data_IF_536466330349
#
_entry.id   IF_536466330349
#
_cell.length_a   1.000
_cell.length_b   1.000
_cell.length_c   1.000
_cell.angle_alpha   90.00
_cell.angle_beta   90.00
_cell.angle_gamma   90.00
#
_symmetry.space_group_name_H-M   'P 1'
#
loop_
_entity.id
_entity.type
_entity.pdbx_description
1 polymer ?
#
# COMPACT_ATOMS: atom_id res chain seq x y z
N UNK A 1 29.51 -6.25 7.45
CA UNK A 1 28.89 -6.58 6.45
C UNK A 1 28.49 -6.14 5.00
N UNK A 2 28.26 -6.30 3.76
CA UNK A 2 27.75 -5.62 2.65
C UNK A 2 26.06 -5.63 3.34
N UNK A 3 25.62 -4.93 3.17
CA UNK A 3 23.69 -5.24 3.27
C UNK A 3 23.25 -6.29 2.01
N UNK A 4 22.84 -6.81 1.98
CA UNK A 4 22.23 -7.81 1.01
C UNK A 4 21.17 -6.70 0.37
N UNK A 5 20.86 -6.79 -1.12
CA UNK A 5 19.65 -6.05 -2.25
C UNK A 5 18.28 -7.33 -1.66
N UNK A 6 17.33 -6.47 -1.35
CA UNK A 6 16.46 -6.96 -0.63
C UNK A 6 15.07 -6.54 -1.58
N UNK A 7 14.75 -7.87 -2.37
CA UNK A 7 13.95 -7.28 -3.37
C UNK A 7 11.84 -8.09 -3.13
N UNK A 8 12.45 -8.80 -1.42
CA UNK A 8 10.81 -8.96 -1.15
C UNK A 8 9.77 -7.41 -1.05
N UNK A 9 8.37 -8.40 -1.70
CA UNK A 9 7.04 -7.55 -1.77
C UNK A 9 6.44 -6.62 -0.11
N UNK A 10 7.13 -7.56 0.92
CA UNK A 10 6.71 -6.51 2.39
C UNK A 10 6.92 -7.78 3.15
N UNK A 11 8.11 -7.42 4.50
CA UNK A 11 8.34 -6.31 4.62
C UNK A 11 8.58 -5.93 3.20
N UNK A 12 9.70 -4.69 3.25
CA UNK A 12 10.43 -4.33 1.99
C UNK A 12 11.82 -4.27 2.48
N UNK A 13 12.83 -3.42 1.53
CA UNK A 13 14.10 -2.61 2.53
C UNK A 13 13.52 -1.30 2.62
N UNK A 14 14.36 -1.13 3.91
CA UNK A 14 13.97 0.24 4.63
C UNK A 14 15.07 1.16 4.29
N UNK A 15 15.15 2.29 3.84
CA UNK A 15 16.39 3.23 3.42
C UNK A 15 17.59 3.20 4.16
N UNK A 16 18.85 2.97 3.69
CA UNK A 16 19.97 2.75 5.26
C UNK A 16 19.88 3.73 6.43
N UNK A 17 19.61 5.10 5.69
CA UNK A 17 19.92 6.14 6.66
C UNK A 17 18.80 6.32 7.72
N UNK A 18 17.70 5.86 6.88
CA UNK A 18 16.52 5.80 8.21
C UNK A 18 16.60 4.73 9.44
N UNK A 19 17.51 3.66 8.65
CA UNK A 19 18.20 2.35 9.77
C UNK A 19 18.84 3.09 10.16
N UNK A 20 19.82 3.58 10.19
CA UNK A 20 20.80 4.56 11.27
C UNK A 20 20.73 5.25 12.19
N UNK A 21 19.52 6.23 11.54
CA UNK A 21 18.74 7.30 12.61
C UNK A 21 18.52 6.58 13.52
N UNK A 22 17.76 5.29 13.28
CA UNK A 22 16.96 4.77 14.10
C UNK A 22 17.76 3.55 15.07
N UNK A 23 18.72 3.47 14.91
CA UNK A 23 19.83 3.09 15.68
C UNK A 23 20.45 3.79 16.53
N UNK A 24 20.54 4.77 16.18
CA UNK A 24 21.29 6.11 16.68
C UNK A 24 20.37 6.73 18.06
N UNK A 25 19.14 6.84 17.78
CA UNK A 25 18.59 6.82 18.62
C UNK A 25 17.36 6.05 19.40
N UNK A 26 18.46 4.93 19.60
CA UNK A 26 17.42 3.44 19.47
C UNK A 26 17.30 3.50 21.45
N UNK A 27 18.59 3.67 21.88
CA UNK A 27 18.49 3.84 23.71
C UNK A 27 18.18 5.21 24.29
N UNK A 28 18.13 6.22 23.48
CA UNK A 28 17.82 7.95 23.67
C UNK A 28 17.27 8.48 22.92
N UNK A 29 15.96 8.33 22.67
CA UNK A 29 14.92 9.25 21.79
C UNK A 29 15.26 11.03 22.38
N UNK A 30 15.41 12.35 21.38
CA UNK A 30 15.56 13.37 21.80
C UNK A 30 16.12 13.85 23.27
N UNK A 31 17.22 12.68 23.72
CA UNK A 31 18.00 13.35 25.17
C UNK A 31 17.12 13.13 26.04
N UNK A 32 15.92 11.99 25.75
CA UNK A 32 15.11 11.43 27.28
C UNK A 32 15.50 10.64 28.32
N UNK A 33 16.45 9.90 27.69
CA UNK A 33 17.24 8.52 27.98
C UNK A 33 16.10 7.34 28.53
N UNK A 34 15.23 7.63 26.95
CA UNK A 34 14.37 6.46 26.55
C UNK A 34 14.71 6.00 25.42
N UNK A 35 14.14 4.99 25.04
CA UNK A 35 13.68 4.26 23.81
C UNK A 35 12.56 5.16 23.02
N UNK A 36 12.26 5.17 21.79
CA UNK A 36 10.63 5.99 21.34
C UNK A 36 9.86 4.52 22.28
N UNK A 37 10.15 3.80 22.28
CA UNK A 37 9.35 2.53 22.31
C UNK A 37 8.84 2.48 23.71
N UNK A 38 9.70 3.16 24.82
CA UNK A 38 9.50 3.05 26.53
C UNK A 38 8.36 4.84 26.33
N UNK A 39 8.24 5.69 25.62
CA UNK A 39 7.71 7.27 25.47
C UNK A 39 6.14 7.11 26.04
N UNK A 40 5.44 7.06 26.35
CA UNK A 40 4.45 7.51 26.75
C UNK A 40 3.65 8.14 25.32
N UNK A 41 2.97 7.75 24.27
CA UNK A 41 2.48 8.20 23.17
C UNK A 41 1.56 9.60 23.64
N UNK A 42 1.58 9.64 24.62
CA UNK A 42 0.54 10.98 25.25
C UNK A 42 1.75 11.91 25.81
N UNK A 43 2.33 11.81 25.74
CA UNK A 43 4.10 12.81 26.24
C UNK A 43 4.27 13.82 25.00
N UNK A 44 4.32 14.60 25.18
CA UNK A 44 4.78 15.93 24.32
C UNK A 44 5.76 15.66 22.87
N UNK A 45 6.23 14.76 23.79
CA UNK A 45 7.68 14.36 22.38
C UNK A 45 7.32 13.32 21.63
N UNK A 46 6.27 11.96 22.19
CA UNK A 46 5.81 11.54 21.01
C UNK A 46 4.79 12.21 19.96
N UNK A 47 3.75 12.96 20.59
CA UNK A 47 2.89 13.95 20.33
C UNK A 47 3.39 14.68 18.55
N UNK A 48 4.89 15.17 18.84
CA UNK A 48 5.34 15.72 18.48
C UNK A 48 5.95 14.84 16.82
N UNK A 49 5.90 13.62 17.41
CA UNK A 49 6.81 12.67 16.21
C UNK A 49 5.67 12.45 15.65
N UNK A 50 4.35 12.37 16.17
CA UNK A 50 3.07 12.07 15.50
C UNK A 50 2.88 13.06 14.38
N UNK A 51 2.80 14.23 15.07
CA UNK A 51 2.13 15.39 14.25
C UNK A 51 3.20 15.84 13.39
N UNK A 52 4.10 15.29 12.98
CA UNK A 52 4.85 16.00 11.96
C UNK A 52 4.90 14.76 10.84
N UNK A 53 4.85 13.60 11.25
CA UNK A 53 4.86 12.88 10.21
C UNK A 53 3.71 12.63 9.63
N UNK A 54 2.33 13.07 10.21
CA UNK A 54 0.72 13.69 9.39
C UNK A 54 1.55 14.55 8.60
N UNK A 55 2.40 15.52 9.11
CA UNK A 55 2.01 16.88 8.26
C UNK A 55 3.40 16.36 6.91
N UNK A 56 4.35 16.00 7.29
CA UNK A 56 5.14 15.11 6.60
C UNK A 56 4.45 14.30 5.13
N UNK A 57 3.67 13.33 5.51
CA UNK A 57 2.81 13.22 4.48
C UNK A 57 1.81 13.36 3.89
N UNK A 58 0.57 15.11 4.41
CA UNK A 58 0.15 15.72 3.86
C UNK A 58 1.00 16.21 2.69
N UNK A 59 1.88 17.02 3.21
CA UNK A 59 3.21 17.32 2.39
C UNK A 59 3.56 17.00 0.89
N UNK A 60 4.01 15.74 1.18
CA UNK A 60 4.73 14.69 0.34
C UNK A 60 3.37 14.50 -0.76
N UNK A 61 2.02 13.91 -0.24
CA UNK A 61 0.68 13.47 -0.91
C UNK A 61 -0.03 14.74 -1.45
N UNK A 62 -0.01 16.11 -1.31
CA UNK A 62 -0.78 16.89 -1.39
C UNK A 62 -2.15 17.18 -0.83
N UNK A 63 -2.13 15.96 0.69
CA UNK A 63 -3.50 15.90 0.91
C UNK A 63 -4.39 16.64 1.62
N UNK A 64 -5.41 17.39 0.56
CA UNK A 64 -6.64 18.23 1.22
C UNK A 64 -6.82 18.68 2.37
N UNK A 65 -6.62 20.46 3.22
CA UNK A 65 -6.61 20.39 4.70
C UNK A 65 -7.63 19.80 5.22
N UNK A 66 -9.08 19.58 4.24
CA UNK A 66 -10.20 18.90 5.29
C UNK A 66 -9.92 17.60 5.27
N UNK A 67 -9.55 16.65 4.44
CA UNK A 67 -9.39 15.50 4.61
C UNK A 67 -8.48 15.03 5.93
N UNK A 68 -9.02 13.74 6.91
CA UNK A 68 -8.48 12.92 8.04
C UNK A 68 -7.46 12.40 7.43
N UNK A 69 -5.88 12.52 8.61
CA UNK A 69 -5.41 10.99 8.25
C UNK A 69 -4.97 10.39 9.25
N UNK A 70 -5.40 8.63 9.15
CA UNK A 70 -5.57 8.60 10.28
C UNK A 70 -4.23 7.26 10.48
N UNK A 71 -3.78 6.79 11.69
CA UNK A 71 -3.00 5.91 12.21
C UNK A 71 -2.95 5.12 12.61
N UNK A 72 -3.45 3.39 12.62
CA UNK A 72 -3.95 2.41 12.10
C UNK A 72 -3.06 1.14 12.79
N UNK A 73 -3.69 0.26 12.95
CA UNK A 73 -3.21 -0.66 13.13
C UNK A 73 -3.61 -1.80 12.15
N UNK A 74 -3.00 -3.16 12.02
CA UNK A 74 -4.43 -4.10 11.47
C UNK A 74 -3.48 -4.57 9.78
N UNK A 75 -3.06 -3.68 9.18
CA UNK A 75 -2.40 -3.78 7.86
C UNK A 75 -3.88 -3.61 7.23
N UNK A 76 -3.82 -3.95 5.40
CA UNK A 76 -4.72 -3.77 4.56
C UNK A 76 -5.73 -4.97 5.46
N UNK A 77 -5.47 -6.19 5.41
CA UNK A 77 -6.44 -7.17 5.62
C UNK A 77 -7.56 -6.73 7.27
N UNK A 78 -7.05 -5.59 7.45
CA UNK A 78 -8.03 -4.87 8.25
C UNK A 78 -8.51 -4.40 7.62
N UNK A 79 -8.27 -3.40 6.90
CA UNK A 79 -9.29 -2.41 6.29
C UNK A 79 -10.17 -3.31 5.15
N UNK A 80 -10.00 -4.32 4.56
CA UNK A 80 -10.73 -5.11 3.84
C UNK A 80 -11.88 -5.34 4.21
N UNK A 81 -12.26 -5.08 6.20
CA UNK A 81 -13.48 -5.50 6.71
C UNK A 81 -14.13 -4.03 7.32
N UNK A 82 -12.82 -3.30 7.66
CA UNK A 82 -13.11 -2.06 7.85
C UNK A 82 -13.64 -1.03 7.11
N UNK A 83 -13.41 -0.78 6.10
CA UNK A 83 -14.00 0.19 5.03
C UNK A 83 -15.01 -0.22 4.75
N UNK A 84 -15.94 -1.61 4.46
CA UNK A 84 -17.26 -2.05 4.34
C UNK A 84 -18.04 -1.41 5.97
N UNK A 85 -17.51 -1.59 7.14
CA UNK A 85 -18.18 -1.62 8.25
C UNK A 85 -18.24 0.11 8.40
N UNK A 86 -17.33 1.06 8.04
CA UNK A 86 -17.70 2.83 8.00
C UNK A 86 -18.01 3.25 6.48
N UNK A 87 -18.22 2.86 5.86
CA UNK A 87 -18.84 3.52 4.27
C UNK A 87 -20.13 3.12 3.65
N UNK A 88 -20.52 1.67 3.63
CA UNK A 88 -21.49 1.17 3.37
C UNK A 88 -22.92 2.16 3.76
N UNK A 89 -22.89 2.60 5.00
CA UNK A 89 -23.98 3.59 5.49
C UNK A 89 -25.35 2.86 5.37
N UNK A 90 -26.61 3.45 4.92
CA UNK A 90 -27.61 2.90 4.49
C UNK A 90 -27.86 2.12 2.77
N UNK A 91 -26.60 2.39 2.23
CA UNK A 91 -27.17 2.01 0.67
C UNK A 91 -26.88 0.61 0.39
N UNK A 92 -26.36 -0.38 1.66
CA UNK A 92 -26.08 -1.83 1.90
C UNK A 92 -25.28 -2.43 0.46
N UNK A 93 -24.76 -1.66 -0.81
CA UNK A 93 -24.16 -2.36 -1.66
C UNK A 93 -23.17 -1.61 -1.64
N UNK A 94 -21.33 -1.94 -2.60
CA UNK A 94 -20.57 -1.58 -2.77
C UNK A 94 -19.79 -2.56 -4.49
N UNK A 95 -19.62 -1.36 -4.99
CA UNK A 95 -19.02 -1.71 -6.33
C UNK A 95 -17.29 -2.51 -6.00
N UNK A 96 -17.11 -2.87 -6.69
CA UNK A 96 -15.16 -3.56 -6.77
C UNK A 96 -15.09 -4.45 -8.15
N UNK A 97 -13.78 -3.42 -8.24
CA UNK A 97 -12.98 -4.03 -9.73
C UNK A 97 -12.20 -5.19 -8.95
N UNK A 98 -12.03 -6.38 -9.71
CA UNK A 98 -11.39 -7.39 -9.27
C UNK A 98 -10.19 -7.07 -10.40
N UNK A 99 -8.83 -7.37 -10.58
CA UNK A 99 -7.85 -6.98 -10.70
C UNK A 99 -6.65 -8.23 -10.40
N UNK A 100 -6.83 -8.52 -9.62
CA UNK A 100 -6.10 -9.69 -8.57
C UNK A 100 -6.32 -10.35 -7.43
N UNK A 101 -4.89 -10.69 -6.25
CA UNK A 101 -5.07 -11.63 -5.86
C UNK A 101 -5.55 -10.41 -4.38
N UNK A 102 -5.52 -9.42 -4.47
CA UNK A 102 -5.58 -8.57 -3.52
C UNK A 102 -7.30 -7.80 -3.08
N UNK A 103 -7.48 -7.55 -4.57
CA UNK A 103 -8.77 -7.15 -4.85
C UNK A 103 -9.84 -8.53 -4.76
N UNK A 104 -9.39 -9.44 -4.90
CA UNK A 104 -10.38 -10.64 -4.24
C UNK A 104 -10.50 -11.25 -3.16
N UNK A 105 -9.49 -10.79 -2.37
CA UNK A 105 -9.37 -10.84 -0.95
C UNK A 105 -10.09 -9.45 -0.59
N UNK A 106 -10.23 -8.44 -0.94
CA UNK A 106 -11.13 -7.06 -0.11
C UNK A 106 -12.50 -7.51 -0.69
N UNK A 107 -12.81 -8.02 -2.18
CA UNK A 107 -14.06 -8.36 -2.57
C UNK A 107 -14.66 -9.76 -1.06
N UNK A 108 -13.85 -10.94 -1.07
CA UNK A 108 -14.04 -11.44 0.05
C UNK A 108 -14.76 -11.43 1.51
N UNK A 109 -13.84 -10.27 2.11
CA UNK A 109 -13.75 -10.00 3.21
C UNK A 109 -14.95 -9.01 2.92
N UNK A 110 -15.42 -8.08 2.23
CA UNK A 110 -16.59 -7.26 2.21
C UNK A 110 -17.59 -7.84 1.75
N UNK A 111 -17.74 -9.16 1.61
CA UNK A 111 -19.10 -9.54 1.46
C UNK A 111 -19.81 -10.02 3.21
N UNK A 112 -19.15 -9.86 3.85
CA UNK A 112 -19.46 -10.40 5.27
C UNK A 112 -20.35 -9.24 5.68
N UNK A 113 -20.29 -7.87 4.99
CA UNK A 113 -20.67 -6.56 5.40
C UNK A 113 -21.76 -6.09 4.77
N UNK A 114 -21.64 -6.09 3.43
CA UNK A 114 -22.44 -5.85 2.31
C UNK A 114 -22.46 -6.71 1.17
N UNK A 115 -23.39 -6.27 0.35
CA UNK A 115 -24.05 -6.85 -0.77
C UNK A 115 -22.66 -6.41 -2.11
N UNK A 116 -21.24 -6.94 -2.52
CA UNK A 116 -20.52 -6.65 -3.00
C UNK A 116 -20.92 -6.89 -5.03
N UNK A 117 -20.79 -5.86 -5.14
CA UNK A 117 -20.79 -6.16 -6.84
C UNK A 117 -19.73 -5.78 -7.85
N UNK A 118 -19.28 -6.84 -7.92
CA UNK A 118 -17.79 -7.24 -8.90
C UNK A 118 -18.62 -7.12 -10.57
N UNK A 119 -17.87 -5.07 -10.15
CA UNK A 119 -18.48 -4.46 -11.51
C UNK A 119 -17.50 -4.85 -12.75
N UNK A 120 -16.08 -5.22 -12.66
CA UNK A 120 -15.63 -5.94 -13.86
C UNK A 120 -14.56 -6.28 -12.98
N UNK A 121 -13.97 -7.61 -14.34
CA UNK A 121 -13.00 -8.46 -13.38
C UNK A 121 -11.77 -8.88 -14.40
N UNK A 122 -10.44 -9.07 -14.26
CA UNK A 122 -9.93 -10.15 -14.86
C UNK A 122 -9.38 -11.28 -15.25
N UNK A 123 -10.27 -11.79 -14.32
CA UNK A 123 -9.74 -13.10 -13.82
C UNK A 123 -9.42 -13.94 -14.86
N UNK A 124 -10.41 -14.43 -15.95
CA UNK A 124 -10.35 -14.93 -16.86
C UNK A 124 -9.03 -14.70 -18.12
N UNK A 125 -8.59 -13.62 -17.83
CA UNK A 125 -6.93 -13.64 -18.54
C UNK A 125 -5.83 -13.86 -17.44
N UNK A 126 -6.56 -14.33 -16.33
CA UNK A 126 -5.56 -14.61 -15.47
C UNK A 126 -4.74 -13.27 -14.83
N UNK A 127 -5.58 -12.44 -14.82
CA UNK A 127 -5.21 -10.79 -14.34
C UNK A 127 -3.81 -10.23 -14.93
N UNK A 128 -3.89 -10.09 -16.41
CA UNK A 128 -2.78 -9.65 -17.03
C UNK A 128 -3.28 -8.10 -17.41
N UNK A 129 -3.84 -7.49 -17.14
CA UNK A 129 -4.78 -6.30 -17.45
C UNK A 129 -5.70 -5.41 -16.13
N UNK A 130 -5.79 -4.53 -16.74
CA UNK A 130 -6.91 -3.96 -15.87
C UNK A 130 -7.78 -3.51 -16.73
N UNK A 131 -9.58 -3.92 -16.44
CA UNK A 131 -10.62 -4.36 -17.95
C UNK A 131 -10.53 -2.82 -18.00
N UNK A 132 -10.99 -2.65 -19.11
CA UNK A 132 -11.00 -1.50 -19.25
C UNK A 132 -12.53 -0.70 -19.18
N UNK A 133 -12.41 0.87 -19.07
CA UNK A 133 -13.83 1.44 -18.44
C UNK A 133 -15.29 0.94 -19.03
N UNK A 134 -15.10 0.61 -20.54
CA UNK A 134 -16.36 0.61 -21.16
C UNK A 134 -17.03 -0.70 -21.00
N UNK A 135 -16.79 -1.43 -20.20
CA UNK A 135 -16.90 -3.18 -19.62
C UNK A 135 -17.42 -3.21 -18.33
N UNK A 136 -17.28 -1.80 -17.38
CA UNK A 136 -17.67 -1.79 -15.47
C UNK A 136 -19.30 -1.66 -15.66
N UNK A 137 -19.43 -2.32 -14.96
CA UNK A 137 -21.44 -2.59 -14.97
C UNK A 137 -21.35 -1.83 -13.78
N UNK A 138 -20.94 -0.02 -13.01
CA UNK A 138 -21.36 0.33 -11.95
C UNK A 138 -22.62 0.52 -11.50
N UNK A 139 -22.97 0.30 -10.53
CA UNK A 139 -24.21 1.03 -10.03
C UNK A 139 -24.36 2.05 -9.47
N UNK A 140 -25.12 2.92 -10.10
CA UNK A 140 -25.42 4.19 -9.54
C UNK A 140 -25.73 4.60 -8.32
N UNK A 141 -26.61 3.59 -7.26
CA UNK A 141 -26.31 3.54 -5.70
C UNK A 141 -25.42 3.16 -4.94
N UNK A 142 -24.46 2.54 -5.52
CA UNK A 142 -23.26 2.15 -4.91
C UNK A 142 -22.75 2.87 -3.34
N UNK A 143 -22.08 2.98 -2.58
CA UNK A 143 -21.83 3.61 -1.79
C UNK A 143 -20.60 3.72 -1.87
N UNK A 144 -19.74 3.38 -2.59
CA UNK A 144 -18.37 3.54 -2.86
C UNK A 144 -18.11 1.97 -3.97
N UNK A 145 -17.14 2.37 -4.89
CA UNK A 145 -16.21 1.80 -5.92
C UNK A 145 -15.01 1.86 -5.44
N UNK A 146 -14.38 0.44 -5.01
CA UNK A 146 -12.91 0.10 -4.37
C UNK A 146 -12.47 -0.80 -5.70
N UNK A 147 -10.74 0.16 -5.51
CA UNK A 147 -10.23 -1.13 -6.21
C UNK A 147 -8.88 -1.00 -5.37
N UNK A 148 -7.99 -1.64 -6.14
CA UNK A 148 -6.58 -2.21 -5.84
C UNK A 148 -5.57 -1.43 -7.12
N UNK A 149 -5.11 -0.07 -7.12
CA UNK A 149 -4.14 0.68 -7.59
C UNK A 149 -2.87 0.04 -8.26
N UNK A 150 -2.13 -1.06 -7.19
CA UNK A 150 -1.19 -1.46 -7.96
C UNK A 150 -1.45 -3.29 -6.96
N UNK A 151 -1.65 -4.27 -7.58
CA UNK A 151 -2.10 -5.70 -7.64
C UNK A 151 -0.45 -6.52 -7.46
N UNK A 152 0.23 -6.44 -6.27
CA UNK A 152 1.89 -6.70 -5.75
C UNK A 152 2.16 -8.03 -5.99
N UNK A 153 1.08 -9.01 -6.28
CA UNK A 153 0.81 -10.50 -6.51
C UNK A 153 1.59 -10.85 -8.52
N UNK A 154 0.28 -10.02 -9.04
CA UNK A 154 0.51 -10.18 -10.64
C UNK A 154 0.79 -9.04 -11.18
N UNK A 155 1.60 -7.88 -10.78
CA UNK A 155 2.43 -6.34 -10.81
C UNK A 155 1.39 -6.14 -12.01
N UNK A 156 -0.12 -6.43 -11.84
CA UNK A 156 -0.80 -5.17 -13.00
C UNK A 156 -0.87 -3.89 -11.82
N UNK A 157 -1.31 -2.79 -12.61
CA UNK A 157 -1.07 -1.57 -11.98
C UNK A 157 -2.23 -0.61 -12.76
N UNK A 158 -2.84 -0.01 -12.20
CA UNK A 158 -3.95 1.21 -12.56
C UNK A 158 -3.00 1.85 -13.40
N UNK A 159 -3.29 2.57 -14.38
CA UNK A 159 -2.53 3.39 -15.28
C UNK A 159 -3.40 4.83 -14.48
N UNK A 160 -4.30 5.07 -14.82
CA UNK A 160 -4.98 6.64 -14.08
C UNK A 160 -6.33 5.96 -13.18
N UNK A 161 -6.32 7.22 -12.42
CA UNK A 161 -7.27 7.31 -11.24
C UNK A 161 -9.26 6.71 -11.81
N UNK A 162 -9.55 5.39 -11.89
CA UNK A 162 -10.84 5.03 -12.00
C UNK A 162 -12.23 6.76 -12.18
N UNK A 163 -12.70 6.65 -13.14
CA UNK A 163 -14.11 7.28 -12.58
C UNK A 163 -15.14 6.84 -12.39
N UNK A 164 -15.66 7.63 -11.46
CA UNK A 164 -16.95 6.15 -10.64
C UNK A 164 -18.02 7.76 -9.95
N UNK A 165 -19.10 7.75 -10.06
CA UNK A 165 -20.07 9.03 -9.35
C UNK A 165 -19.79 8.68 -8.08
N UNK A 166 -19.68 7.56 -7.90
CA UNK A 166 -19.65 6.93 -6.37
C UNK A 166 -18.32 7.16 -5.41
N UNK A 167 -17.95 7.45 -4.37
CA UNK A 167 -16.43 8.24 -3.74
C UNK A 167 -15.87 6.60 -3.91
N UNK A 168 -14.91 6.67 -4.34
CA UNK A 168 -13.31 6.10 -4.50
C UNK A 168 -13.03 5.52 -3.50
N UNK A 169 -12.65 4.25 -3.41
CA UNK A 169 -11.86 3.70 -1.99
C UNK A 169 -10.85 2.82 -2.70
N UNK A 170 -9.24 3.20 -2.87
CA UNK A 170 -8.16 2.92 -3.25
C UNK A 170 -7.22 1.91 -2.15
N UNK A 171 -7.18 0.30 -2.43
CA UNK A 171 -6.24 0.11 -1.85
C UNK A 171 -4.45 0.88 -2.34
N UNK A 172 -3.88 1.42 -1.97
CA UNK A 172 -2.72 2.03 -2.40
C UNK A 172 -1.54 1.64 -1.37
N UNK A 173 -1.47 -0.08 -0.67
CA UNK A 173 -0.29 -0.79 -0.15
C UNK A 173 0.67 -0.71 -0.99
N UNK A 174 0.71 -0.52 -2.16
CA UNK A 174 2.12 -1.52 -2.88
C UNK A 174 2.26 -0.24 -3.56
N UNK A 175 1.83 0.75 -3.54
CA UNK A 175 2.18 2.15 -4.51
C UNK A 175 2.32 3.60 -4.11
N UNK A 176 1.22 3.40 -2.45
CA UNK A 176 1.51 4.79 -2.17
C UNK A 176 2.74 5.30 -1.80
N UNK A 177 3.37 6.76 -2.13
CA UNK A 177 4.93 7.13 -1.96
C UNK A 177 5.76 6.04 -3.13
N UNK A 178 4.79 5.62 -4.24
CA UNK A 178 5.93 5.36 -5.19
C UNK A 178 6.09 6.42 -6.32
N UNK A 179 4.49 6.68 -7.08
CA UNK A 179 4.46 7.44 -8.08
C UNK A 179 3.12 8.78 -6.97
N UNK A 180 3.06 9.70 -7.94
CA UNK A 180 1.95 10.70 -7.30
C UNK A 180 1.00 10.22 -7.71
N UNK A 181 -0.38 10.63 -6.41
CA UNK A 181 -1.76 10.06 -6.25
C UNK A 181 -2.76 11.42 -6.10
N UNK A 182 -3.74 12.04 -6.81
CA UNK A 182 -4.76 12.41 -6.27
C UNK A 182 -5.51 12.20 -5.66
N UNK A 183 -5.45 12.89 -4.26
CA UNK A 183 -5.89 12.56 -3.00
C UNK A 183 -7.41 13.16 -2.94
N UNK A 184 -7.62 14.33 -3.88
CA UNK A 184 -8.85 14.74 -3.64
C UNK A 184 -9.79 14.25 -4.66
N UNK A 185 -9.33 13.19 -5.46
CA UNK A 185 -10.44 12.39 -6.80
C UNK A 185 -10.85 11.11 -5.56
N UNK A 186 -10.25 10.87 -4.15
CA UNK A 186 -10.97 9.82 -3.49
C UNK A 186 -11.41 10.43 -2.70
N UNK A 187 -12.32 9.13 -2.20
CA UNK A 187 -13.37 9.24 -0.86
C UNK A 187 -12.19 8.72 0.23
N UNK A 188 -11.53 7.71 0.22
CA UNK A 188 -10.27 6.70 1.00
C UNK A 188 -9.52 6.33 -0.09
N UNK A 189 -8.22 6.38 0.83
CA UNK A 189 -7.01 5.85 0.18
C UNK A 189 -6.41 5.10 1.82
N UNK A 190 -6.33 3.74 1.62
CA UNK A 190 -5.51 3.16 2.68
C UNK A 190 -4.18 2.49 2.30
N UNK A 191 -3.08 2.25 3.23
CA UNK A 191 -1.88 1.71 2.90
C UNK A 191 -1.39 1.26 3.72
N UNK A 192 -0.74 0.50 3.98
CA UNK A 192 0.14 -0.52 4.82
C UNK A 192 1.75 -0.25 5.14
N UNK A 193 2.34 0.00 5.86
CA UNK A 193 3.17 0.59 6.45
C UNK A 193 4.41 -0.49 5.83
N UNK A 194 4.57 -1.26 5.64
CA UNK A 194 5.56 -2.33 5.71
C UNK A 194 5.90 -2.31 4.15
N UNK A 195 5.52 -1.78 3.32
CA UNK A 195 5.88 -1.53 1.39
C UNK A 195 6.69 -0.31 1.58
N UNK A 196 6.05 1.00 1.36
CA UNK A 196 7.09 2.14 0.95
C UNK A 196 7.04 2.66 2.23
N UNK A 197 6.36 3.26 3.15
CA UNK A 197 6.34 3.94 3.94
C UNK A 197 7.15 3.81 5.36
N UNK A 198 7.57 2.19 5.51
CA UNK A 198 8.15 1.94 7.05
C UNK A 198 8.40 0.57 6.81
N UNK A 199 8.11 -0.04 8.66
CA UNK A 199 7.79 -1.39 8.93
C UNK A 199 6.53 -1.74 9.05
N UNK A 200 5.95 -3.20 9.17
CA UNK A 200 4.72 -3.95 9.99
C UNK A 200 4.36 -3.25 11.04
N UNK A 201 3.00 -2.96 11.13
CA UNK A 201 2.46 -2.78 12.51
C UNK A 201 1.93 -1.24 12.33
N UNK A 202 1.87 -0.71 11.66
CA UNK A 202 1.22 0.39 10.89
C UNK A 202 0.40 0.29 9.82
N UNK A 203 -1.12 1.22 9.52
CA UNK A 203 -1.77 1.60 8.51
C UNK A 203 -1.89 2.85 8.15
N UNK A 204 -1.90 3.46 7.10
CA UNK A 204 -2.43 4.87 7.20
C UNK A 204 -3.57 5.14 6.30
N UNK A 205 -5.10 5.44 6.53
CA UNK A 205 -5.97 6.00 5.95
C UNK A 205 -5.85 7.28 5.84
N UNK A 206 -6.43 8.17 4.20
CA UNK A 206 -6.39 9.00 4.24
C UNK A 206 -8.00 8.90 3.95
N UNK A 207 -9.17 9.79 4.62
CA UNK A 207 -10.45 9.83 4.15
C UNK A 207 -10.86 10.97 4.21
N UNK A 208 -12.16 11.47 3.28
CA UNK A 208 -12.67 13.00 2.98
C UNK A 208 -13.94 12.20 4.48
N UNK A 209 -13.97 13.50 5.11
CA UNK A 209 -14.28 13.73 6.59
C UNK A 209 -16.00 13.54 5.41
N UNK A 210 -16.61 13.61 4.89
CA UNK A 210 -18.26 13.75 4.23
C UNK A 210 -18.38 11.87 4.87
N UNK A 211 -17.47 10.77 4.81
CA UNK A 211 -17.36 10.10 4.67
C UNK A 211 -17.63 9.25 6.05
N UNK A 212 -17.13 9.56 7.32
CA UNK A 212 -16.92 9.27 8.50
C UNK A 212 -18.12 9.29 9.66
N UNK A 213 -19.24 10.06 8.61
CA UNK A 213 -20.95 9.68 9.53
C UNK A 213 -21.60 8.17 8.84
N UNK A 214 -20.90 7.27 7.83
CA UNK A 214 -21.62 6.41 7.64
C UNK A 214 -21.41 5.22 7.93
N UNK A 215 -20.80 4.75 9.06
CA UNK A 215 -20.05 3.96 10.06
C UNK A 215 -21.56 3.55 10.15
N UNK A 216 -21.23 1.83 10.56
CA UNK A 216 -22.54 1.14 10.33
C UNK A 216 -23.07 0.90 11.83
N UNK A 217 -24.17 0.44 12.51
CA UNK A 217 -24.20 0.88 13.97
C UNK A 217 -23.40 -0.10 14.71
N UNK A 218 -23.33 -1.25 14.65
CA UNK A 218 -22.23 -2.66 15.41
C UNK A 218 -21.28 -2.11 15.18
N UNK A 219 -20.29 -0.89 14.50
CA UNK A 219 -19.10 -0.73 14.30
C UNK A 219 -18.48 -0.91 15.56
N UNK A 220 -17.41 -1.51 16.08
CA UNK A 220 -16.89 -1.14 17.54
C UNK A 220 -16.05 0.25 16.99
N UNK A 221 -16.03 0.75 18.40
CA UNK A 221 -15.58 2.41 18.31
C UNK A 221 -13.71 2.13 17.95
N UNK A 222 -13.01 1.34 18.85
CA UNK A 222 -11.87 1.10 18.14
C UNK A 222 -11.70 0.73 16.46
N UNK A 223 -12.36 0.62 15.42
CA UNK A 223 -12.63 0.47 14.34
C UNK A 223 -13.35 1.46 13.50
N UNK A 224 -14.01 2.49 14.37
CA UNK A 224 -14.95 3.44 13.42
C UNK A 224 -13.88 4.60 12.99
N UNK A 225 -13.94 4.85 12.32
CA UNK A 225 -13.08 6.30 11.34
C UNK A 225 -13.28 7.60 12.22
N UNK A 226 -14.39 7.66 12.38
CA UNK A 226 -15.11 8.69 13.12
C UNK A 226 -14.03 9.42 14.53
N UNK A 227 -14.62 8.28 15.37
CA UNK A 227 -14.00 7.86 16.75
C UNK A 227 -12.24 7.92 16.77
N UNK A 228 -12.18 7.38 15.76
CA UNK A 228 -10.37 7.42 15.58
C UNK A 228 -9.65 8.88 15.40
N UNK A 229 -10.42 9.72 14.36
CA UNK A 229 -10.07 11.03 13.96
C UNK A 229 -10.61 11.76 15.01
N UNK A 230 -11.62 12.00 15.79
CA UNK A 230 -11.80 12.33 17.45
C UNK A 230 -10.68 12.02 17.87
N UNK A 231 -10.14 11.01 18.56
CA UNK A 231 -8.98 10.91 19.37
C UNK A 231 -7.66 10.85 18.67
N UNK A 232 -7.42 11.33 17.42
CA UNK A 232 -6.22 11.80 16.64
C UNK A 232 -5.76 10.34 16.62
N UNK A 233 -6.03 9.23 16.61
CA UNK A 233 -5.56 8.01 16.19
C UNK A 233 -5.11 7.58 17.58
N UNK A 234 -5.06 7.90 18.39
CA UNK A 234 -4.83 7.80 19.79
C UNK A 234 -6.16 7.04 20.73
N UNK A 235 -6.79 6.56 20.22
CA UNK A 235 -8.17 5.94 20.69
C UNK A 235 -7.71 4.63 21.76
N UNK A 236 -6.42 4.30 21.28
CA UNK A 236 -5.71 3.08 22.16
C UNK A 236 -4.01 3.57 21.98
N UNK A 237 -3.70 2.59 22.78
CA UNK A 237 -2.11 2.96 22.24
C UNK A 237 -1.47 2.55 21.05
N UNK A 238 -1.04 3.46 20.33
CA UNK A 238 -0.69 2.76 18.68
C UNK A 238 0.66 2.63 18.81
N UNK A 239 1.02 1.97 17.11
CA UNK A 239 2.11 1.16 17.37
C UNK A 239 3.32 2.48 17.10
N UNK A 240 4.32 2.77 18.51
CA UNK A 240 5.02 3.73 18.55
C UNK A 240 6.19 3.69 17.74
N UNK A 241 6.75 2.85 17.82
CA UNK A 241 7.90 2.29 16.85
C UNK A 241 8.17 2.30 15.57
N UNK A 242 6.32 1.86 15.19
CA UNK A 242 6.43 1.29 13.27
C UNK A 242 6.02 3.06 13.29
N UNK A 243 4.87 3.65 13.43
CA UNK A 243 4.63 5.25 13.64
C UNK A 243 6.20 6.07 13.47
N UNK A 244 7.01 6.16 14.58
CA UNK A 244 8.03 6.56 14.41
C UNK A 244 8.99 6.19 13.16
N UNK A 245 9.57 5.30 12.25
CA UNK A 245 10.05 4.57 11.36
C UNK A 245 9.22 5.24 10.65
N UNK A 246 8.24 5.40 10.42
CA UNK A 246 7.47 5.69 9.12
C UNK A 246 7.82 7.75 9.01
N UNK A 247 7.69 8.30 10.41
CA UNK A 247 8.00 9.43 10.26
C UNK A 247 9.45 9.63 9.40
N UNK A 248 10.59 8.63 10.24
CA UNK A 248 11.80 9.02 9.50
C UNK A 248 11.35 8.83 7.95
N UNK A 249 10.81 7.85 7.51
CA UNK A 249 10.89 7.38 6.11
C UNK A 249 10.04 8.79 5.28
N UNK A 250 9.59 9.64 5.97
CA UNK A 250 8.32 10.48 4.70
C UNK A 250 9.80 11.79 4.90
N UNK A 251 10.69 12.14 6.01
CA UNK A 251 11.30 12.79 5.89
C UNK A 251 12.24 12.45 4.78
N UNK A 252 12.86 11.17 5.00
CA UNK A 252 14.07 10.92 3.82
C UNK A 252 13.71 11.02 2.74
N UNK A 253 12.27 10.66 2.57
CA UNK A 253 11.43 11.03 0.97
C UNK A 253 11.52 12.43 1.03
N UNK A 254 11.30 13.50 2.03
CA UNK A 254 11.63 15.19 1.38
C UNK A 254 12.99 15.11 0.57
N UNK A 255 13.88 14.81 1.71
CA UNK A 255 15.54 14.80 1.62
C UNK A 255 15.79 14.28 0.28
N UNK A 256 14.98 13.49 0.24
CA UNK A 256 15.22 12.61 -1.41
C UNK A 256 14.84 13.68 -2.55
N UNK A 257 14.92 14.08 -2.33
CA UNK A 257 13.75 15.14 -3.54
C UNK A 257 12.71 14.96 -4.34
N UNK A 258 12.21 14.18 -3.09
CA UNK A 258 10.21 14.46 -2.92
C UNK A 258 9.65 12.91 -3.78
N UNK A 259 8.42 13.07 -4.25
CA UNK A 259 7.76 12.27 -4.62
C UNK A 259 8.25 11.81 -6.36
N UNK A 260 8.36 13.20 -6.56
CA UNK A 260 8.37 12.83 -8.26
C UNK A 260 9.84 12.63 -8.34
N UNK A 261 10.91 12.71 -7.71
CA UNK A 261 12.09 12.09 -7.78
C UNK A 261 12.30 10.66 -7.35
N UNK A 262 11.53 9.98 -6.41
CA UNK A 262 11.54 8.82 -6.30
C UNK A 262 10.56 8.06 -7.48
N UNK A 263 9.19 8.78 -8.14
CA UNK A 263 8.49 8.10 -8.88
C UNK A 263 10.00 7.92 -10.70
N UNK A 264 10.56 9.09 -10.68
CA UNK A 264 11.64 8.85 -11.70
C UNK A 264 12.21 7.71 -11.27
N UNK A 265 12.61 7.71 -10.07
CA UNK A 265 13.69 6.02 -9.93
C UNK A 265 13.00 4.81 -9.87
N UNK A 266 12.20 5.01 -9.65
CA UNK A 266 11.13 3.74 -9.92
C UNK A 266 10.68 3.49 -11.13
N UNK A 267 10.50 4.32 -11.81
CA UNK A 267 10.44 3.97 -13.41
C UNK A 267 11.62 3.62 -13.85
N UNK A 268 13.13 4.11 -13.64
CA UNK A 268 13.70 3.87 -14.44
C UNK A 268 14.41 2.26 -13.78
N UNK A 269 14.20 1.81 -12.63
CA UNK A 269 14.42 0.55 -12.03
C UNK A 269 13.80 -0.45 -13.16
N UNK A 270 12.31 -0.04 -12.91
CA UNK A 270 11.65 -0.82 -13.59
C UNK A 270 11.33 -1.33 -14.99
N UNK A 271 11.79 -0.12 -15.89
CA UNK A 271 12.03 -0.06 -16.79
C UNK A 271 13.60 -0.89 -17.31
N UNK A 272 14.45 -0.58 -16.86
CA UNK A 272 15.63 -1.56 -16.61
C UNK A 272 15.36 -2.72 -16.56
N UNK A 273 14.36 -3.72 -15.77
CA UNK A 273 14.13 -4.98 -15.43
C UNK A 273 13.01 -5.64 -16.43
N UNK A 274 12.06 -4.41 -16.96
CA UNK A 274 11.46 -4.89 -18.27
C UNK A 274 12.14 -5.22 -19.27
N UNK A 275 13.09 -4.16 -19.49
CA UNK A 275 14.10 -4.36 -21.22
C UNK A 275 15.13 -5.41 -20.72
N UNK A 276 15.28 -5.93 -19.29
CA UNK A 276 15.84 -7.65 -19.66
C UNK A 276 14.97 -8.57 -19.96
N UNK A 277 13.90 -8.62 -19.14
CA UNK A 277 12.82 -9.56 -19.37
C UNK A 277 12.43 -9.95 -20.92
N UNK A 278 12.21 -8.48 -21.12
CA UNK A 278 11.63 -8.70 -22.94
C UNK A 278 12.65 -8.95 -23.90
N UNK A 279 14.18 -8.67 -23.58
CA UNK A 279 15.31 -8.72 -24.53
C UNK A 279 15.84 -10.02 -24.24
N UNK A 280 15.03 -10.97 -23.59
CA UNK A 280 16.00 -12.22 -23.67
C UNK A 280 15.29 -13.36 -23.83
N UNK A 281 14.83 -13.14 -25.35
CA UNK A 281 14.48 -14.07 -26.23
C UNK A 281 13.58 -15.12 -25.52
N UNK A 282 12.36 -14.89 -24.31
CA UNK A 282 11.65 -15.45 -23.98
C UNK A 282 11.90 -16.39 -23.21
N UNK A 283 13.45 -16.01 -22.81
CA UNK A 283 13.92 -17.31 -21.19
C UNK A 283 13.78 -16.34 -20.25
N UNK A 284 13.26 -15.05 -19.80
CA UNK A 284 12.36 -14.33 -19.21
C UNK A 284 10.80 -14.32 -19.85
N UNK A 285 9.73 -14.16 -18.70
CA UNK A 285 8.20 -14.28 -18.97
C UNK A 285 7.71 -13.27 -18.16
N UNK A 286 7.23 -12.19 -18.42
CA UNK A 286 6.24 -11.75 -17.73
C UNK A 286 4.75 -11.70 -18.25
N UNK A 287 3.66 -11.87 -17.62
CA UNK A 287 2.26 -12.32 -18.62
C UNK A 287 1.47 -11.21 -18.42
N UNK A 288 2.16 -9.90 -17.89
CA UNK A 288 1.31 -8.46 -17.99
C UNK A 288 1.42 -7.33 -18.83
N UNK A 289 0.28 -7.80 -19.48
CA UNK A 289 -0.09 -6.52 -20.86
C UNK A 289 0.87 -4.84 -20.84
N UNK A 290 1.60 -4.68 -21.55
CA UNK A 290 2.63 -3.83 -21.41
C UNK A 290 2.33 -2.38 -20.73
N UNK A 291 1.31 -1.99 -21.20
CA UNK A 291 0.56 -0.57 -20.33
C UNK A 291 0.17 -0.94 -18.98
N UNK A 292 -0.09 -1.44 -18.80
CA UNK A 292 -0.33 -2.01 -17.26
C UNK A 292 0.50 -2.68 -16.30
N UNK A 293 1.80 -3.08 -16.55
CA UNK A 293 2.55 -3.05 -16.07
C UNK A 293 3.41 -2.16 -14.82
N UNK A 294 3.43 -3.24 -13.99
CA UNK A 294 3.91 -2.51 -12.38
C UNK A 294 5.06 -1.47 -11.91
N UNK A 295 4.95 -0.76 -11.90
CA UNK A 295 6.67 -0.13 -12.04
C UNK A 295 7.12 -0.12 -10.55
N UNK A 296 6.51 -1.10 -9.08
CA UNK A 296 6.42 -1.50 -7.87
C UNK A 296 7.16 -3.04 -7.86
N UNK A 297 6.24 -3.79 -8.91
CA UNK A 297 6.32 -5.26 -8.38
C UNK A 297 6.20 -6.00 -9.95
N UNK A 298 7.46 -6.47 -10.06
CA UNK A 298 7.81 -7.14 -11.09
C UNK A 298 7.35 -8.82 -11.13
N UNK A 299 6.81 -9.47 -11.47
CA UNK A 299 6.58 -10.72 -11.66
C UNK A 299 7.17 -11.09 -12.98
N UNK A 300 8.01 -12.16 -12.86
CA UNK A 300 8.55 -13.20 -14.17
C UNK A 300 8.84 -14.42 -13.60
N UNK A 301 8.54 -15.53 -14.87
CA UNK A 301 9.20 -16.48 -14.72
C UNK A 301 10.28 -16.85 -15.41
N UNK A 302 11.03 -18.52 -15.23
CA UNK A 302 11.73 -18.57 -16.86
C UNK A 302 10.83 -19.62 -17.48
N UNK A 303 11.93 -19.64 -18.51
CA UNK A 303 11.42 -20.72 -20.02
C UNK A 303 10.60 -21.88 -19.15
N UNK A 304 11.62 -22.43 -18.85
CA UNK A 304 11.55 -24.05 -17.98
C UNK A 304 11.98 -23.80 -16.65
N UNK A 305 10.47 -23.76 -15.40
CA UNK A 305 10.42 -23.76 -14.35
C UNK A 305 11.32 -24.48 -13.60
N UNK A 306 11.91 -25.25 -13.71
CA UNK A 306 12.72 -26.44 -13.40
C UNK A 306 14.14 -25.69 -13.35
N UNK A 307 14.09 -24.79 -13.75
CA UNK A 307 15.75 -23.67 -13.46
C UNK A 307 15.55 -22.98 -12.17
N UNK A 308 13.87 -22.21 -11.81
CA UNK A 308 13.76 -21.44 -10.87
C UNK A 308 14.46 -21.85 -9.66
N UNK A 309 14.89 -22.68 -9.74
CA UNK A 309 15.02 -23.16 -8.50
C UNK A 309 16.62 -23.00 -8.26
N UNK A 310 17.18 -22.78 -9.03
CA UNK A 310 18.95 -22.94 -9.32
C UNK A 310 18.94 -21.49 -9.79
N UNK A 311 18.31 -20.49 -10.11
CA UNK A 311 18.43 -19.32 -10.45
C UNK A 311 17.96 -18.56 -9.04
N UNK A 312 17.14 -19.09 -7.77
CA UNK A 312 16.60 -18.31 -7.26
C UNK A 312 18.41 -18.63 -5.97
N UNK A 313 18.79 -19.75 -6.04
CA UNK A 313 20.35 -20.10 -5.24
C UNK A 313 20.82 -19.22 -5.78
N UNK A 314 21.89 -19.34 -7.16
CA UNK A 314 22.62 -18.42 -7.53
C UNK A 314 21.87 -16.91 -6.63
N UNK A 315 20.96 -16.40 -7.34
CA UNK A 315 20.49 -14.99 -6.58
C UNK A 315 21.21 -14.84 -5.17
N UNK A 316 20.96 -15.63 -4.33
CA UNK A 316 21.03 -15.41 -3.22
C UNK A 316 22.62 -15.93 -2.57
N UNK A 317 23.44 -16.44 -3.75
CA UNK A 317 24.38 -16.20 -3.30
C UNK A 317 25.39 -15.15 -3.83
N UNK A 318 24.82 -14.29 -4.63
CA UNK A 318 25.03 -13.07 -5.33
C UNK A 318 24.77 -11.87 -4.29
N UNK A 319 23.77 -12.25 -3.55
CA UNK A 319 23.36 -10.77 -2.51
C UNK A 319 21.78 -10.62 -2.70
N UNK A 320 21.06 -11.20 -3.62
CA UNK A 320 19.95 -10.87 -4.56
C UNK A 320 19.00 -11.56 -3.56
N UNK A 321 17.71 -11.34 -2.65
CA UNK A 321 17.14 -11.83 -1.89
C UNK A 321 15.53 -11.35 -1.81
N UNK A 322 14.62 -12.36 -1.65
CA UNK A 322 13.27 -12.12 -1.43
C UNK A 322 12.91 -11.99 -3.32
N UNK A 323 13.73 -12.96 -4.24
CA UNK A 323 12.65 -13.08 -5.57
C UNK A 323 12.09 -13.86 -5.85
N UNK A 324 11.69 -14.95 -4.84
CA UNK A 324 10.37 -15.69 -4.52
C UNK A 324 9.30 -15.52 -4.69
N UNK A 325 8.50 -15.51 -6.12
CA UNK A 325 6.88 -15.19 -6.14
C UNK A 325 6.36 -15.84 -4.69
N UNK A 326 4.96 -15.38 -5.20
CA UNK A 326 4.02 -15.63 -4.05
C UNK A 326 3.56 -16.95 -4.11
N UNK A 327 3.18 -17.82 -2.81
CA UNK A 327 2.80 -18.96 -2.91
C UNK A 327 1.66 -19.43 -4.09
N UNK A 328 0.76 -18.71 -3.99
CA UNK A 328 -0.77 -18.75 -5.18
C UNK A 328 0.14 -19.19 -6.49
N UNK A 329 0.95 -18.25 -6.73
CA UNK A 329 1.06 -17.63 -8.23
C UNK A 329 2.57 -18.18 -8.65
N UNK A 330 3.84 -18.56 -7.67
CA UNK A 330 4.58 -19.09 -8.08
C UNK A 330 5.71 -18.22 -8.81
N UNK A 331 6.35 -18.80 -9.10
CA UNK A 331 7.48 -18.26 -10.16
C UNK A 331 8.48 -17.40 -9.30
N UNK A 332 9.06 -15.63 -9.93
CA UNK A 332 9.45 -15.15 -9.61
C UNK A 332 9.00 -13.72 -9.47
N UNK A 333 9.41 -13.05 -8.41
CA UNK A 333 9.10 -11.48 -8.33
C UNK A 333 9.98 -10.58 -7.92
N UNK A 334 10.50 -9.48 -8.57
CA UNK A 334 11.28 -8.25 -7.40
C UNK A 334 10.48 -6.99 -7.36
N UNK A 335 10.09 -6.93 -6.45
CA UNK A 335 9.24 -5.60 -5.37
C UNK A 335 10.78 -4.46 -5.76
N UNK A 336 10.74 -3.37 -6.30
CA UNK A 336 11.32 -2.50 -6.86
C UNK A 336 11.58 -1.36 -6.04
#
# INVERSE_FOLDING_TARGET
MARSHNFSAGPTAVPLDVLTQAHEEFFDFAGTGMSVMEISHRSQVFMAVASEAEQDLRDILGVPPAYKVLFLQGGASLQFAQVPMNLIGDKGTADYLHTGLWSGKAIEAARRYCDVRVVASAHASGFDHVPPASDWRLNADAAYLHYTENETVHGVQFIDTPASDAPLVCDACSSLLSKPIDIARHGLVYAAAQKNMGVAGLTVVIVDPALLERSHAFTPDILNYARISEAQSMLNTPATFPWYLTGLTLKWIKHSGGLQALHQRNQAKARMLYRAIDGSDGFYRNSVQAPYRSINNVPFRLAEVALEKTFLRHAEQAGLNGLKGHASVGGLRASL
#
